data_IF_453305262236
#
_entry.id   IF_453305262236
#
_cell.length_a   1.000
_cell.length_b   1.000
_cell.length_c   1.000
_cell.angle_alpha   90.00
_cell.angle_beta   90.00
_cell.angle_gamma   90.00
#
_symmetry.space_group_name_H-M   'P 1'
#
loop_
_entity.id
_entity.type
_entity.pdbx_description
1 polymer ?
#
# COMPACT_ATOMS: atom_id res chain seq x y z
N UNK A 1 -14.31 -3.82 14.24
CA UNK A 1 -13.62 -2.72 15.54
C UNK A 1 -12.21 -2.60 15.59
N UNK A 2 -11.72 -2.14 14.59
CA UNK A 2 -10.16 -1.53 14.78
C UNK A 2 -9.62 -1.15 13.42
N UNK A 3 -9.55 -0.03 13.86
CA UNK A 3 -8.58 0.73 13.07
C UNK A 3 -7.67 1.11 14.03
N UNK A 4 -6.41 0.55 14.23
CA UNK A 4 -4.90 1.04 14.58
C UNK A 4 -4.16 1.75 13.45
N UNK A 5 -4.13 2.83 13.51
CA UNK A 5 -3.31 3.38 12.42
C UNK A 5 -1.78 3.09 12.46
N UNK A 6 -1.34 3.17 11.91
CA UNK A 6 0.11 2.92 11.38
C UNK A 6 0.43 4.78 11.88
N UNK A 7 1.11 4.23 13.06
CA UNK A 7 1.98 5.49 14.47
C UNK A 7 2.83 6.24 13.49
N UNK A 8 2.94 7.03 13.09
CA UNK A 8 3.95 8.11 12.23
C UNK A 8 5.25 7.94 12.94
N UNK A 9 6.35 7.37 13.00
CA UNK A 9 7.28 7.31 13.36
C UNK A 9 8.36 8.53 13.31
N UNK A 10 7.55 9.61 13.47
CA UNK A 10 8.30 11.19 14.04
C UNK A 10 8.50 10.95 15.08
N UNK A 11 8.29 10.50 15.91
CA UNK A 11 9.36 10.30 17.03
C UNK A 11 10.14 10.00 17.27
N UNK A 12 10.91 9.01 16.72
CA UNK A 12 12.37 8.52 16.70
C UNK A 12 13.27 9.50 16.04
N UNK A 13 14.10 9.52 17.67
CA UNK A 13 15.18 10.28 16.79
C UNK A 13 16.42 9.36 16.59
N UNK A 14 16.40 8.73 15.49
CA UNK A 14 17.60 7.87 14.98
C UNK A 14 19.35 9.21 15.00
N UNK A 15 20.07 8.63 15.63
CA UNK A 15 21.58 8.39 15.70
C UNK A 15 21.78 9.40 14.58
N UNK A 16 22.36 10.26 13.70
CA UNK A 16 22.75 10.17 12.68
C UNK A 16 24.75 10.23 12.51
N UNK A 17 25.17 10.08 13.23
CA UNK A 17 26.34 9.65 13.62
C UNK A 17 26.46 8.24 13.82
N UNK A 18 26.69 7.44 12.30
CA UNK A 18 27.09 5.86 12.44
C UNK A 18 28.15 5.56 13.25
N UNK A 19 28.16 4.48 13.94
CA UNK A 19 29.05 3.39 14.47
C UNK A 19 28.46 2.66 15.66
N UNK A 20 28.39 1.27 15.38
CA UNK A 20 29.25 0.15 14.77
C UNK A 20 29.20 -0.76 14.83
N UNK A 21 29.81 -1.71 13.94
CA UNK A 21 30.09 -2.94 13.21
C UNK A 21 30.20 -3.87 13.58
N UNK A 22 29.65 -4.94 13.52
CA UNK A 22 30.69 -6.36 13.64
C UNK A 22 31.00 -7.04 12.04
N UNK A 23 32.53 -6.90 11.79
CA UNK A 23 33.20 -7.32 10.73
C UNK A 23 33.96 -8.75 10.71
N UNK A 24 34.98 -8.81 9.77
CA UNK A 24 35.47 -10.46 9.36
C UNK A 24 36.35 -10.42 10.19
N UNK A 25 37.01 -9.61 11.26
CA UNK A 25 38.44 -9.07 11.38
C UNK A 25 38.85 -9.24 12.89
N UNK A 26 37.87 -9.87 14.00
CA UNK A 26 37.77 -10.29 15.15
C UNK A 26 38.47 -10.03 16.18
N UNK A 27 38.21 -8.59 16.56
CA UNK A 27 38.62 -7.55 17.66
C UNK A 27 37.43 -7.04 18.61
N UNK A 28 37.67 -7.56 19.52
CA UNK A 28 36.59 -7.29 20.23
C UNK A 28 36.67 -6.08 21.64
N UNK A 29 35.63 -5.60 22.15
CA UNK A 29 35.83 -4.30 23.07
C UNK A 29 34.88 -4.86 24.21
N UNK A 30 35.26 -4.97 25.21
CA UNK A 30 34.55 -5.02 26.76
C UNK A 30 34.19 -3.85 27.11
N UNK A 31 32.70 -3.98 27.81
CA UNK A 31 32.14 -3.24 28.65
C UNK A 31 32.70 -3.01 29.93
N UNK A 32 33.48 -1.73 29.83
CA UNK A 32 33.85 -0.72 31.25
C UNK A 32 32.23 -0.67 31.81
N UNK A 33 32.48 -1.16 33.03
CA UNK A 33 31.38 -0.86 34.05
C UNK A 33 31.20 0.65 34.68
N UNK A 34 31.80 1.35 34.54
CA UNK A 34 31.76 3.00 34.39
C UNK A 34 31.06 3.73 33.35
N UNK A 35 30.21 2.80 32.67
CA UNK A 35 30.13 3.32 31.36
C UNK A 35 28.54 3.81 31.45
N UNK A 36 27.80 4.55 31.17
CA UNK A 36 26.64 4.48 31.63
C UNK A 36 25.52 4.44 30.44
N UNK A 37 25.60 3.48 29.18
CA UNK A 37 25.08 3.14 28.34
C UNK A 37 25.66 2.85 27.07
N UNK A 38 25.70 1.38 27.25
CA UNK A 38 26.03 0.25 26.30
C UNK A 38 24.99 -0.11 25.15
N UNK A 39 24.58 0.91 24.38
CA UNK A 39 23.92 0.57 23.14
C UNK A 39 24.07 -0.06 22.27
N UNK A 40 23.62 -0.89 21.43
CA UNK A 40 23.39 -1.76 20.60
C UNK A 40 22.57 -0.84 19.03
N UNK A 41 23.75 -0.76 18.27
CA UNK A 41 22.31 -0.33 17.09
C UNK A 41 21.92 -1.34 15.81
N UNK A 42 20.65 -0.84 15.57
CA UNK A 42 19.91 -1.77 14.84
C UNK A 42 20.16 -2.28 13.91
N UNK A 43 20.27 -3.08 13.29
CA UNK A 43 20.92 -3.82 11.72
C UNK A 43 19.62 -4.33 10.89
N UNK A 44 18.82 -3.17 9.90
CA UNK A 44 18.57 -4.04 8.69
C UNK A 44 19.06 -5.13 8.16
N UNK A 45 18.54 -6.18 8.07
CA UNK A 45 18.91 -7.14 7.09
C UNK A 45 17.49 -7.83 6.12
N UNK A 46 17.74 -7.80 4.55
CA UNK A 46 17.28 -7.72 3.62
C UNK A 46 18.01 -9.04 2.79
N UNK A 47 16.75 -10.15 2.64
CA UNK A 47 17.35 -11.04 1.55
C UNK A 47 16.34 -11.42 0.99
N UNK A 48 16.69 -11.51 -0.55
CA UNK A 48 16.23 -11.99 -1.48
C UNK A 48 16.21 -13.69 -1.37
N UNK A 49 14.38 -13.71 -1.29
CA UNK A 49 13.78 -15.52 -1.96
C UNK A 49 13.91 -16.13 -2.70
N UNK A 50 13.90 -15.34 -3.97
CA UNK A 50 13.79 -15.97 -5.62
C UNK A 50 14.06 -17.14 -5.54
N UNK A 51 15.42 -17.93 -5.16
CA UNK A 51 15.92 -18.67 -5.24
C UNK A 51 15.52 -19.89 -4.69
N UNK A 52 14.88 -19.73 -3.82
CA UNK A 52 13.83 -20.66 -2.72
C UNK A 52 12.32 -21.22 -3.18
N UNK A 53 12.00 -20.65 -4.55
CA UNK A 53 10.76 -20.54 -4.69
C UNK A 53 10.19 -22.12 -4.87
N UNK A 54 9.32 -22.93 -4.18
CA UNK A 54 8.66 -23.82 -4.48
C UNK A 54 8.93 -24.84 -3.56
N UNK A 55 9.93 -24.31 -2.67
CA UNK A 55 11.05 -24.73 -1.33
C UNK A 55 10.18 -24.58 0.13
N UNK A 56 9.86 -25.57 1.14
CA UNK A 56 10.16 -24.73 2.54
C UNK A 56 11.23 -24.19 2.83
N UNK A 57 11.19 -23.15 3.40
CA UNK A 57 11.71 -21.93 3.97
C UNK A 57 12.18 -21.76 5.87
N UNK A 58 13.06 -22.41 6.50
CA UNK A 58 13.12 -21.95 7.48
C UNK A 58 13.79 -20.53 7.91
N UNK A 59 13.49 -19.36 8.67
CA UNK A 59 14.40 -18.10 8.90
C UNK A 59 14.69 -18.33 10.45
N UNK A 60 16.52 -18.44 10.62
CA UNK A 60 16.92 -18.66 11.84
C UNK A 60 17.44 -17.71 12.32
N UNK A 61 17.92 -17.19 13.16
CA UNK A 61 18.58 -16.44 13.90
C UNK A 61 19.91 -16.93 14.64
N UNK A 62 21.04 -17.30 14.54
CA UNK A 62 21.54 -17.82 15.18
C UNK A 62 23.38 -17.12 15.92
N UNK A 63 22.94 -16.99 17.68
CA UNK A 63 23.88 -16.42 18.36
C UNK A 63 25.16 -17.15 18.68
N UNK A 64 26.06 -16.44 18.17
CA UNK A 64 27.37 -17.91 18.46
C UNK A 64 28.29 -16.38 19.15
N UNK A 65 28.33 -16.47 20.30
CA UNK A 65 28.84 -15.65 21.08
C UNK A 65 29.47 -16.41 22.55
N UNK A 66 30.87 -15.95 22.76
CA UNK A 66 31.34 -16.91 24.13
C UNK A 66 31.37 -15.92 25.10
N UNK A 67 31.11 -14.80 25.11
CA UNK A 67 31.07 -13.32 26.21
C UNK A 67 29.91 -12.43 25.96
N UNK A 68 28.72 -12.87 24.91
CA UNK A 68 27.31 -11.82 25.01
C UNK A 68 26.40 -12.85 25.60
N UNK A 69 25.70 -11.78 26.40
CA UNK A 69 24.46 -12.75 27.28
C UNK A 69 22.85 -12.49 27.07
N UNK A 70 23.08 -11.05 25.75
CA UNK A 70 21.94 -10.53 24.87
C UNK A 70 22.11 -10.48 23.80
N UNK A 71 20.97 -11.27 23.09
CA UNK A 71 20.40 -10.71 21.44
C UNK A 71 19.29 -10.35 21.16
N UNK A 72 19.64 -8.91 20.79
CA UNK A 72 17.67 -8.57 20.92
C UNK A 72 17.47 -8.59 19.08
N UNK A 73 16.01 -8.73 18.95
CA UNK A 73 15.63 -9.02 17.35
C UNK A 73 14.20 -8.07 17.52
N UNK A 74 14.21 -7.29 16.13
CA UNK A 74 13.02 -6.74 16.07
C UNK A 74 12.41 -6.29 14.91
N UNK A 75 11.15 -6.49 14.29
CA UNK A 75 10.59 -5.95 12.94
C UNK A 75 11.00 -6.95 11.62
N UNK A 76 11.01 -8.46 12.49
CA UNK A 76 10.99 -9.33 11.90
C UNK A 76 9.64 -9.71 10.23
N UNK A 77 10.33 -8.93 9.25
CA UNK A 77 8.92 -9.35 7.88
C UNK A 77 9.32 -10.25 7.07
N UNK A 78 8.32 -11.03 6.45
CA UNK A 78 8.22 -11.53 5.32
C UNK A 78 7.55 -11.02 3.74
N UNK A 79 7.90 -9.80 3.37
CA UNK A 79 7.33 -9.33 2.68
C UNK A 79 6.98 -10.37 1.13
N UNK A 80 6.15 -10.29 0.52
CA UNK A 80 5.57 -10.65 -0.96
C UNK A 80 5.81 -8.99 -1.55
N UNK A 81 6.85 -8.63 -2.41
CA UNK A 81 7.29 -7.63 -2.66
C UNK A 81 6.34 -8.24 -4.54
N UNK A 82 4.92 -7.78 -4.44
CA UNK A 82 4.36 -8.06 -5.64
C UNK A 82 4.56 -7.13 -6.64
N UNK A 83 5.40 -7.46 -7.71
CA UNK A 83 5.80 -6.24 -8.78
C UNK A 83 4.30 -7.01 -9.90
N UNK A 84 3.87 -5.74 -9.60
CA UNK A 84 2.26 -5.60 -10.06
C UNK A 84 2.71 -5.85 -11.90
N UNK A 85 2.58 -7.05 -12.07
CA UNK A 85 2.88 -7.37 -13.51
C UNK A 85 1.42 -8.16 -14.42
N UNK A 86 0.41 -8.04 -13.61
CA UNK A 86 -0.66 -8.66 -14.11
C UNK A 86 -1.84 -7.25 -14.24
N UNK A 87 -2.08 -7.04 -15.33
CA UNK A 87 -3.47 -5.81 -15.24
C UNK A 87 -4.53 -6.61 -14.77
N UNK A 88 -4.89 -7.20 -14.24
CA UNK A 88 -6.08 -7.96 -13.56
C UNK A 88 -6.17 -7.38 -11.66
N UNK A 89 -4.91 -7.58 -10.82
CA UNK A 89 -4.90 -7.18 -9.77
C UNK A 89 -4.98 -5.75 -9.60
N UNK A 90 -4.74 -4.98 -10.71
CA UNK A 90 -5.12 -3.55 -10.68
C UNK A 90 -6.35 -3.03 -10.04
N UNK A 91 -7.19 -4.17 -10.85
CA UNK A 91 -8.95 -4.15 -10.66
C UNK A 91 -9.43 -4.16 -9.23
N UNK A 92 -8.81 -4.66 -8.17
CA UNK A 92 -8.92 -5.22 -6.37
C UNK A 92 -8.74 -3.77 -5.70
N UNK A 93 -7.96 -2.86 -6.78
CA UNK A 93 -7.75 -2.02 -5.71
C UNK A 93 -8.83 -0.89 -5.30
N UNK A 94 -9.53 -0.49 -6.32
CA UNK A 94 -11.21 0.38 -6.20
C UNK A 94 -11.87 -0.55 -5.99
N UNK A 95 -12.54 -0.14 -5.18
CA UNK A 95 -13.91 -0.77 -4.20
C UNK A 95 -15.06 0.14 -5.22
N UNK A 96 -14.99 -0.05 -6.40
CA UNK A 96 -16.17 1.19 -7.20
C UNK A 96 -17.25 -0.01 -7.08
N UNK A 97 -18.28 0.99 -6.63
CA UNK A 97 -19.56 0.55 -6.67
C UNK A 97 -20.69 1.99 -7.35
N UNK A 98 -21.48 1.46 -7.71
CA UNK A 98 -22.62 2.41 -8.81
C UNK A 98 -23.48 2.13 -8.57
N UNK A 99 -25.19 3.18 -7.90
CA UNK A 99 -26.21 2.81 -7.67
C UNK A 99 -26.90 3.87 -7.47
N UNK A 100 -28.22 3.76 -8.17
CA UNK A 100 -28.98 2.75 -8.42
C UNK A 100 -28.23 1.98 -9.87
N UNK A 101 -28.59 0.85 -9.55
CA UNK A 101 -28.48 -0.17 -11.12
C UNK A 101 -29.67 -0.80 -11.63
N UNK A 102 -30.59 -0.45 -12.41
CA UNK A 102 -30.77 0.80 -13.30
C UNK A 102 -30.93 2.05 -12.76
N UNK A 103 -30.26 3.05 -13.23
CA UNK A 103 -30.05 4.09 -12.98
C UNK A 103 -31.33 5.20 -13.61
N UNK A 104 -32.25 5.33 -12.83
CA UNK A 104 -32.80 7.13 -13.78
C UNK A 104 -32.34 8.48 -13.52
N UNK A 105 -32.62 9.03 -12.89
CA UNK A 105 -31.92 10.45 -12.90
C UNK A 105 -30.70 10.99 -12.16
N UNK A 106 -30.16 9.73 -11.50
CA UNK A 106 -29.15 10.06 -10.16
C UNK A 106 -28.82 8.65 -10.11
N UNK A 107 -27.41 8.71 -10.23
CA UNK A 107 -26.39 7.51 -10.34
C UNK A 107 -25.14 7.95 -8.67
N UNK A 108 -24.98 7.45 -7.60
CA UNK A 108 -24.15 7.41 -7.11
C UNK A 108 -22.82 6.72 -7.15
N UNK A 109 -21.89 7.08 -7.41
CA UNK A 109 -20.51 6.36 -7.40
C UNK A 109 -19.68 6.54 -6.12
N UNK A 110 -19.65 5.11 -5.50
CA UNK A 110 -18.74 4.76 -4.06
C UNK A 110 -17.30 4.39 -4.46
N UNK A 111 -16.80 4.73 -3.95
CA UNK A 111 -15.06 4.67 -4.25
C UNK A 111 -14.36 4.84 -3.06
N UNK A 112 -12.98 3.43 -2.86
CA UNK A 112 -12.22 3.63 -1.97
C UNK A 112 -10.51 4.32 -2.81
N UNK A 113 -10.30 5.39 -2.32
CA UNK A 113 -8.70 5.85 -2.39
C UNK A 113 -7.69 5.15 -1.67
N UNK A 114 -7.24 4.24 -1.72
CA UNK A 114 -5.77 3.82 -1.34
C UNK A 114 -4.61 4.91 -0.60
N UNK A 115 -4.41 5.63 -1.66
CA UNK A 115 -3.59 6.78 -1.66
C UNK A 115 -4.03 7.69 -2.49
N UNK A 116 -3.33 9.03 -1.52
CA UNK A 116 -3.46 10.39 -2.26
C UNK A 116 -3.00 10.61 -3.73
N UNK A 117 -3.75 10.81 -4.80
CA UNK A 117 -3.74 11.40 -6.42
C UNK A 117 -4.53 11.94 -6.57
N UNK A 118 -4.27 12.20 -8.14
CA UNK A 118 -4.97 12.48 -9.18
C UNK A 118 -6.20 11.70 -9.25
N UNK A 119 -7.79 12.19 -9.39
CA UNK A 119 -8.72 11.44 -9.80
C UNK A 119 -9.55 11.84 -10.99
N UNK A 120 -9.81 10.73 -11.83
CA UNK A 120 -10.91 11.17 -12.71
C UNK A 120 -11.86 10.15 -12.77
N UNK A 121 -13.27 10.43 -13.03
CA UNK A 121 -14.32 9.50 -12.94
C UNK A 121 -14.93 9.73 -14.48
N UNK A 122 -15.23 9.05 -15.33
CA UNK A 122 -15.93 9.17 -16.59
C UNK A 122 -16.74 8.29 -16.58
N UNK A 123 -18.08 8.63 -17.43
CA UNK A 123 -19.23 7.73 -18.03
C UNK A 123 -18.92 7.60 -19.21
N UNK A 124 -18.95 6.47 -19.98
CA UNK A 124 -18.66 6.39 -21.55
C UNK A 124 -19.93 5.23 -22.35
N UNK A 125 -19.83 5.97 -23.32
CA UNK A 125 -21.17 5.26 -23.77
C UNK A 125 -20.86 3.60 -24.45
N UNK A 126 -21.45 2.75 -25.34
CA UNK A 126 -21.25 1.48 -26.39
C UNK A 126 -20.32 1.89 -27.32
N UNK A 127 -19.96 3.12 -27.48
CA UNK A 127 -19.23 3.15 -28.84
C UNK A 127 -17.43 3.61 -28.23
N UNK A 128 -17.76 3.81 -27.31
CA UNK A 128 -16.17 4.41 -26.20
C UNK A 128 -16.52 5.48 -26.18
N UNK A 129 -17.11 6.46 -25.91
CA UNK A 129 -17.34 8.25 -26.27
C UNK A 129 -17.51 8.32 -24.92
N UNK A 130 -16.47 9.19 -24.41
CA UNK A 130 -16.65 9.79 -23.10
C UNK A 130 -18.10 11.19 -23.06
N UNK A 131 -19.31 10.61 -22.37
CA UNK A 131 -20.68 11.34 -22.17
C UNK A 131 -20.31 12.54 -20.90
N UNK A 132 -19.53 11.59 -20.06
CA UNK A 132 -20.13 12.96 -18.80
C UNK A 132 -18.30 12.14 -17.74
N UNK A 133 -17.91 13.63 -17.24
CA UNK A 133 -16.94 13.36 -16.15
C UNK A 133 -16.18 14.27 -15.51
N UNK A 134 -15.85 14.26 -14.14
CA UNK A 134 -15.13 14.60 -13.44
C UNK A 134 -13.77 14.22 -12.96
N UNK A 135 -12.80 15.65 -12.54
CA UNK A 135 -11.41 14.82 -12.18
C UNK A 135 -11.29 16.41 -11.51
N UNK A 136 -11.10 15.48 -10.51
CA UNK A 136 -9.98 15.86 -8.92
C UNK A 136 -8.32 16.11 -8.52
N UNK A 137 -7.88 17.37 -8.18
CA UNK A 137 -6.44 16.81 -8.05
C UNK A 137 -6.26 16.32 -6.78
N UNK A 138 -5.28 15.46 -6.19
CA UNK A 138 -5.01 15.25 -4.81
C UNK A 138 -6.11 15.53 -3.58
N UNK A 139 -6.74 14.06 -4.38
CA UNK A 139 -7.63 13.50 -3.64
C UNK A 139 -6.90 12.65 -2.77
N UNK A 140 -7.46 12.87 -1.31
CA UNK A 140 -6.31 12.68 -0.49
C UNK A 140 -7.11 10.73 -0.28
N UNK A 141 -6.48 10.24 0.68
CA UNK A 141 -6.72 8.42 0.84
C UNK A 141 -8.06 8.84 2.10
N UNK A 142 -9.20 7.74 1.04
CA UNK A 142 -10.52 7.23 2.52
C UNK A 142 -11.78 6.82 1.22
N UNK A 143 -12.94 6.87 1.73
CA UNK A 143 -13.88 6.64 1.25
C UNK A 143 -15.13 7.62 0.19
N UNK A 144 -15.00 7.25 -1.01
CA UNK A 144 -15.52 9.00 -1.52
C UNK A 144 -17.18 8.16 -2.13
N UNK A 145 -18.09 9.45 -1.93
CA UNK A 145 -18.96 8.82 -2.47
C UNK A 145 -19.40 10.62 -3.62
N UNK A 146 -19.51 10.28 -4.36
CA UNK A 146 -20.22 11.32 -5.61
C UNK A 146 -21.35 10.67 -6.88
N UNK A 147 -22.26 11.76 -6.32
CA UNK A 147 -23.64 11.65 -6.99
C UNK A 147 -23.02 12.41 -8.67
N UNK A 148 -23.76 11.94 -9.81
CA UNK A 148 -24.01 12.13 -11.02
C UNK A 148 -25.14 11.99 -11.01
N UNK A 149 -25.30 13.49 -11.41
CA UNK A 149 -26.82 13.59 -13.08
C UNK A 149 -27.12 13.25 -14.12
N UNK A 150 -27.47 11.95 -14.42
CA UNK A 150 -27.27 10.93 -15.57
C UNK A 150 -28.93 11.67 -16.36
N UNK A 151 -30.22 12.36 -15.88
CA UNK A 151 -31.13 12.74 -16.84
C UNK A 151 -31.15 13.07 -18.12
N UNK A 152 -29.96 13.45 -18.44
CA UNK A 152 -29.62 13.62 -19.45
C UNK A 152 -28.65 13.07 -20.71
N UNK A 153 -28.83 11.67 -19.91
CA UNK A 153 -28.40 10.31 -20.78
C UNK A 153 -29.64 9.69 -21.38
N UNK A 154 -29.41 9.07 -22.76
CA UNK A 154 -30.40 8.17 -23.45
C UNK A 154 -30.61 7.12 -22.70
N UNK A 155 -31.91 6.01 -22.66
CA UNK A 155 -31.47 4.89 -22.13
C UNK A 155 -30.87 3.93 -22.96
N UNK A 156 -30.02 3.50 -22.22
CA UNK A 156 -28.90 2.19 -22.34
C UNK A 156 -28.05 1.87 -21.66
N UNK A 157 -27.05 1.07 -22.09
CA UNK A 157 -26.05 0.74 -21.33
C UNK A 157 -24.62 2.03 -21.35
N UNK A 158 -23.52 1.84 -20.06
CA UNK A 158 -22.93 2.83 -19.80
C UNK A 158 -22.40 2.01 -19.41
N UNK A 159 -20.46 2.55 -19.47
CA UNK A 159 -19.81 2.11 -18.49
C UNK A 159 -19.16 3.21 -17.50
N UNK A 160 -18.57 3.09 -16.68
CA UNK A 160 -18.45 3.87 -15.26
C UNK A 160 -16.93 3.49 -15.03
N UNK A 161 -15.68 4.34 -15.27
CA UNK A 161 -14.58 3.78 -15.24
C UNK A 161 -14.38 5.13 -13.60
N UNK A 162 -13.52 4.92 -13.17
CA UNK A 162 -12.28 5.60 -12.27
C UNK A 162 -10.84 5.33 -12.64
N UNK A 163 -10.03 6.15 -12.28
CA UNK A 163 -8.90 6.30 -12.94
C UNK A 163 -8.31 7.53 -12.00
N UNK A 164 -6.76 6.54 -11.63
CA UNK A 164 -5.85 7.61 -10.49
C UNK A 164 -4.20 7.02 -11.03
N UNK A 165 -3.45 7.54 -10.49
CA UNK A 165 -1.96 6.91 -10.53
C UNK A 165 -1.58 5.69 -9.92
N UNK A 166 -2.13 5.34 -9.40
CA UNK A 166 -2.12 3.61 -8.86
C UNK A 166 -3.03 2.91 -9.58
N UNK A 167 -3.75 3.20 -10.68
CA UNK A 167 -4.93 2.17 -11.57
C UNK A 167 -5.95 2.85 -12.12
N UNK A 168 -6.94 2.06 -12.96
CA UNK A 168 -8.37 2.46 -13.26
C UNK A 168 -9.27 0.93 -13.17
N UNK A 169 -10.32 1.31 -12.70
CA UNK A 169 -11.40 0.03 -12.72
C UNK A 169 -12.48 0.76 -13.43
N UNK A 170 -13.30 -0.17 -13.85
CA UNK A 170 -14.22 0.34 -14.53
C UNK A 170 -15.52 -0.86 -14.09
N UNK A 171 -16.71 -0.27 -14.34
CA UNK A 171 -17.88 -0.92 -13.83
C UNK A 171 -19.20 -0.72 -14.99
N UNK A 172 -20.08 -1.73 -15.02
CA UNK A 172 -21.50 -1.57 -16.24
C UNK A 172 -22.38 -1.20 -15.44
N UNK A 173 -23.27 0.04 -16.00
CA UNK A 173 -24.64 0.55 -14.91
C UNK A 173 -25.45 0.31 -16.70
N UNK A 174 -26.98 0.17 -16.20
CA UNK A 174 -27.76 0.15 -16.75
C UNK A 174 -28.59 1.71 -16.61
N UNK A 175 -29.08 2.77 -17.70
CA UNK A 175 -29.87 4.47 -17.78
C UNK A 175 -31.39 3.91 -17.80
N UNK A 176 -32.36 3.86 -17.64
CA UNK A 176 -33.49 3.93 -18.06
C UNK A 176 -34.30 4.79 -18.46
#
# INVERSE_FOLDING_TARGET
SGSGGIDSLVNYTFDPAGCFVHGEDGMFIEPDPTSTNVVGQLRPFEVNLWQFIGQDIYIAFLHNSDDDNLISVDDIGVIKTTVVNSVDDLAEKFNLNAYPNPANNNLQISFEMPATSNLEIAIYNVLGEKVKSMSNDNVVQGIYNHMFDVSDLAPGVYSVRISAEFGATTTSIIVE
#
